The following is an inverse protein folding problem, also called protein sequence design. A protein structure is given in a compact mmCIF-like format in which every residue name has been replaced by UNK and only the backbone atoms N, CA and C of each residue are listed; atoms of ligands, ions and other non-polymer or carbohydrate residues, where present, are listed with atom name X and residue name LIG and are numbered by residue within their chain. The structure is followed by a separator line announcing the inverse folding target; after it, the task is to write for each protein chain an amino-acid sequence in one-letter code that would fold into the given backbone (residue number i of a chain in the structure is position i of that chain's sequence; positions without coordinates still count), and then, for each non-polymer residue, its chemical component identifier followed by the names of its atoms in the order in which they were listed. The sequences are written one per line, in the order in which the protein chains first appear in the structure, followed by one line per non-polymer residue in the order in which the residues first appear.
data_IF_128899791113
#
_entry.id   IF_128899791113
#
_cell.length_a   1.000
_cell.length_b   1.000
_cell.length_c   1.000
_cell.angle_alpha   90.00
_cell.angle_beta   90.00
_cell.angle_gamma   90.00
#
_symmetry.space_group_name_H-M   'P 1'
#
loop_
_entity.id
_entity.type
_entity.pdbx_description
1 polymer ?
#
# COMPACT_ATOMS: atom_id res chain seq x y z
N UNK A 1 -7.87 -8.46 22.74
CA UNK A 1 -8.71 -8.00 21.50
C UNK A 1 -7.20 -7.07 20.95
N UNK A 2 -7.00 -8.35 19.49
CA UNK A 2 -5.80 -8.07 18.99
C UNK A 2 -6.11 -6.28 18.09
N UNK A 3 -5.76 -5.56 18.21
CA UNK A 3 -5.87 -4.49 17.18
C UNK A 3 -5.32 -4.73 16.12
N UNK A 4 -6.43 -4.55 15.15
CA UNK A 4 -6.18 -4.96 13.59
C UNK A 4 -5.09 -3.68 12.94
N UNK A 5 -3.60 -4.26 13.00
CA UNK A 5 -2.91 -2.89 12.15
C UNK A 5 -2.73 -3.07 10.74
N UNK A 6 -2.39 -2.25 10.31
CA UNK A 6 -1.92 -2.22 8.68
C UNK A 6 -0.59 -1.69 8.55
N UNK A 7 -0.05 -2.55 8.14
CA UNK A 7 1.78 -2.39 7.97
C UNK A 7 2.29 -1.86 6.61
N UNK A 8 2.86 -0.84 6.68
CA UNK A 8 3.20 -0.21 5.34
C UNK A 8 4.90 0.09 5.19
N UNK A 9 5.49 0.00 4.03
CA UNK A 9 6.62 0.89 3.79
C UNK A 9 6.36 1.87 2.68
N UNK A 10 7.30 2.45 2.90
CA UNK A 10 7.23 3.62 2.17
C UNK A 10 8.41 3.38 0.67
N UNK A 11 8.32 4.03 -0.32
CA UNK A 11 9.11 3.08 -1.46
C UNK A 11 9.64 4.41 -2.20
N UNK A 12 10.73 4.51 -1.10
CA UNK A 12 11.59 5.76 -1.62
C UNK A 12 12.59 5.45 -2.95
N UNK A 13 13.29 4.47 -3.21
CA UNK A 13 13.68 4.26 -4.48
C UNK A 13 13.44 2.81 -5.31
N UNK A 14 13.73 2.90 -6.23
CA UNK A 14 13.49 1.74 -7.23
C UNK A 14 13.95 0.05 -6.60
N UNK A 15 14.90 0.43 -5.99
CA UNK A 15 15.67 -0.48 -5.12
C UNK A 15 14.37 -0.92 -3.85
N UNK A 16 13.87 -0.45 -3.18
CA UNK A 16 12.44 -0.36 -2.39
C UNK A 16 11.48 -1.01 -3.17
N UNK A 17 11.35 -0.67 -4.36
CA UNK A 17 10.30 -1.07 -5.21
C UNK A 17 10.52 -2.96 -5.13
N UNK A 18 11.56 -3.40 -5.78
CA UNK A 18 11.82 -4.31 -6.33
C UNK A 18 12.18 -5.29 -5.09
N UNK A 19 12.43 -4.86 -3.82
CA UNK A 19 12.38 -5.83 -2.34
C UNK A 19 10.95 -5.99 -2.09
N UNK A 20 9.83 -4.53 -2.79
CA UNK A 20 8.55 -5.09 -2.29
C UNK A 20 8.18 -5.89 -3.01
N UNK A 21 8.07 -5.79 -4.04
CA UNK A 21 8.13 -7.19 -4.82
C UNK A 21 8.35 -8.80 -4.42
N UNK A 22 9.68 -8.98 -4.53
CA UNK A 22 9.98 -10.11 -3.94
C UNK A 22 9.76 -10.32 -2.61
N UNK A 23 9.54 -9.35 -1.07
CA UNK A 23 8.77 -9.56 -0.11
C UNK A 23 7.34 -9.96 -0.03
N UNK A 24 6.73 -9.87 -1.19
CA UNK A 24 5.33 -10.86 -1.51
C UNK A 24 4.19 -9.77 -0.57
N UNK A 25 4.23 -8.16 -1.00
CA UNK A 25 2.76 -7.29 -0.61
C UNK A 25 2.20 -7.09 -1.20
N UNK A 26 0.88 -7.42 -0.96
CA UNK A 26 -0.01 -7.57 -1.61
C UNK A 26 -0.80 -6.00 -2.30
N UNK A 27 -0.29 -4.74 -1.40
CA UNK A 27 -1.07 -3.95 -2.66
C UNK A 27 -0.07 -2.20 -2.68
N UNK A 28 -0.32 -1.66 -3.52
CA UNK A 28 0.45 -0.22 -2.85
C UNK A 28 -0.53 1.01 -2.95
N UNK A 29 -0.47 1.82 -2.39
CA UNK A 29 -1.54 2.77 -2.13
C UNK A 29 -0.27 3.96 -2.81
N UNK A 30 -1.27 4.97 -3.38
CA UNK A 30 -0.80 6.21 -3.67
C UNK A 30 -1.23 7.52 -2.69
N UNK A 31 -0.43 7.88 -2.45
CA UNK A 31 -0.77 8.73 -0.95
C UNK A 31 -1.21 9.65 -1.46
N UNK A 32 -1.06 10.07 -2.96
CA UNK A 32 -1.35 12.00 -3.44
C UNK A 32 -2.39 11.59 -3.85
N UNK A 33 -3.27 10.05 -4.32
CA UNK A 33 -4.72 10.48 -5.19
C UNK A 33 -5.85 9.41 -3.87
N UNK A 34 -4.93 8.37 -3.01
CA UNK A 34 -5.54 7.90 -2.57
C UNK A 34 -5.92 6.47 -2.91
N UNK A 35 -5.73 6.20 -3.75
CA UNK A 35 -5.82 5.29 -4.62
C UNK A 35 -5.18 3.70 -4.07
N UNK A 36 -5.76 3.03 -4.26
CA UNK A 36 -5.25 1.73 -3.63
C UNK A 36 -5.09 0.65 -5.01
N UNK A 37 -4.00 0.04 -5.48
CA UNK A 37 -3.42 -1.15 -6.55
C UNK A 37 -3.31 -2.14 -5.77
N UNK A 38 -4.00 -3.39 -6.47
CA UNK A 38 -3.20 -4.64 -6.39
C UNK A 38 -1.30 -4.75 -6.73
N UNK A 39 -0.61 -5.13 -6.12
CA UNK A 39 0.98 -5.29 -6.47
C UNK A 39 0.74 -5.96 -7.75
N UNK A 40 0.50 -7.11 -7.87
CA UNK A 40 -0.11 -8.15 -9.01
C UNK A 40 -0.08 -7.22 -10.54
N UNK A 41 -1.36 -6.45 -9.71
CA UNK A 41 -1.78 -5.40 -11.29
C UNK A 41 -0.78 -4.03 -11.33
N UNK A 42 -0.07 -3.55 -10.65
CA UNK A 42 0.65 -2.74 -10.98
C UNK A 42 1.71 -2.06 -11.79
N UNK A 43 2.49 -3.51 -12.29
CA UNK A 43 3.16 -3.84 -13.24
C UNK A 43 2.88 -2.69 -14.41
N UNK A 44 1.32 -3.08 -14.57
CA UNK A 44 0.48 -2.48 -16.01
C UNK A 44 0.53 -0.89 -16.28
N UNK A 45 -0.53 -0.81 -16.39
CA UNK A 45 -1.41 0.62 -16.68
C UNK A 45 -0.82 2.33 -15.55
N UNK A 46 0.34 1.99 -14.44
CA UNK A 46 0.64 2.59 -13.59
C UNK A 46 1.66 2.53 -13.83
N UNK A 47 3.05 2.19 -14.52
CA UNK A 47 4.20 2.40 -14.77
C UNK A 47 4.84 3.82 -13.21
N UNK A 48 5.82 2.24 -12.44
CA UNK A 48 6.23 2.94 -11.09
C UNK A 48 7.28 3.26 -11.86
N UNK A 49 7.65 3.25 -13.27
CA UNK A 49 9.20 3.86 -13.25
C UNK A 49 9.51 4.98 -13.77
N UNK A 50 8.42 5.63 -14.13
CA UNK A 50 8.23 6.90 -14.00
C UNK A 50 7.34 7.85 -13.23
N UNK A 51 6.71 6.98 -12.16
CA UNK A 51 6.09 7.57 -11.09
C UNK A 51 6.91 8.27 -9.95
N UNK A 52 7.06 9.35 -9.34
CA UNK A 52 7.44 9.73 -8.22
C UNK A 52 7.32 8.78 -6.70
N UNK A 53 8.50 7.47 -6.61
CA UNK A 53 7.97 6.44 -5.84
C UNK A 53 7.69 6.99 -4.47
N UNK A 54 8.16 8.46 -4.00
CA UNK A 54 7.29 9.03 -2.50
C UNK A 54 6.42 9.37 -1.88
N UNK A 55 5.43 9.33 -3.21
CA UNK A 55 4.24 9.03 -3.01
C UNK A 55 3.42 7.64 -2.77
N UNK A 56 4.16 6.46 -2.94
CA UNK A 56 3.63 5.33 -2.38
C UNK A 56 4.09 5.07 -1.69
N UNK A 57 2.83 4.45 -0.35
CA UNK A 57 2.96 3.13 0.53
C UNK A 57 3.01 1.78 0.18
N UNK A 58 3.92 0.88 0.17
CA UNK A 58 3.65 -0.25 0.02
C UNK A 58 2.62 -0.95 1.07
N UNK A 59 1.94 -1.64 1.27
CA UNK A 59 1.32 -2.34 2.24
C UNK A 59 1.15 -3.59 1.98
N UNK A 60 1.48 -4.65 3.15
CA UNK A 60 1.28 -5.40 3.93
C UNK A 60 0.33 -5.98 4.24
N UNK A 61 -0.78 -6.81 4.52
CA UNK A 61 -1.78 -7.83 4.74
C UNK A 61 -1.36 -8.64 6.18
N UNK A 62 -0.04 -8.09 6.79
CA UNK A 62 0.45 -9.09 8.23
C UNK A 62 -0.87 -8.92 9.26
N UNK A 63 -1.93 -9.32 8.83
CA UNK A 63 -2.79 -9.27 10.13
C UNK A 63 -3.87 -9.50 9.90
N UNK A 64 -4.73 -10.36 9.30
CA UNK A 64 -6.14 -10.95 9.13
C UNK A 64 -6.91 -10.19 8.18
N UNK A 65 -6.80 -8.73 8.32
CA UNK A 65 -8.48 -7.65 7.29
C UNK A 65 -7.47 -8.23 5.40
N UNK A 66 -8.11 -8.46 4.51
CA UNK A 66 -7.36 -7.93 3.73
C UNK A 66 -8.03 -6.32 3.47
N UNK A 67 -7.04 -5.70 3.28
CA UNK A 67 -7.36 -4.41 2.66
C UNK A 67 -8.14 -4.19 1.49
N UNK A 68 -8.39 -5.09 0.60
CA UNK A 68 -9.06 -4.76 0.17
C UNK A 68 -10.72 -5.47 0.26
N UNK A 69 -11.25 -5.76 0.81
CA UNK A 69 -12.13 -5.99 1.52
C UNK A 69 -12.70 -5.17 2.65
N UNK A 70 -11.98 -3.85 2.45
CA UNK A 70 -12.42 -2.09 3.10
C UNK A 70 -13.25 -2.21 1.95
N UNK A 71 -14.14 -1.04 2.09
CA UNK A 71 -14.91 0.17 1.43
C UNK A 71 -14.32 0.77 0.75
N UNK A 72 -14.66 1.27 -0.25
CA UNK A 72 -14.28 2.79 -0.70
C UNK A 72 -14.61 3.54 0.20
N UNK A 73 -13.75 4.56 0.51
CA UNK A 73 -13.81 5.66 1.44
C UNK A 73 -13.11 4.91 2.72
N UNK A 74 -12.75 3.98 3.09
CA UNK A 74 -12.70 3.82 4.42
C UNK A 74 -11.00 3.96 4.73
N UNK A 75 -11.28 4.75 6.25
CA UNK A 75 -9.93 5.63 6.45
C UNK A 75 -9.33 4.27 7.58
N UNK A 76 -7.86 3.95 6.97
CA UNK A 76 -7.30 2.82 7.55
C UNK A 76 -5.98 3.85 8.48
N UNK A 77 -5.24 3.38 9.10
CA UNK A 77 -4.20 3.68 10.17
C UNK A 77 -3.52 2.72 9.52
N UNK A 78 -1.99 3.39 8.81
CA UNK A 78 -0.77 2.71 8.55
C UNK A 78 0.44 2.76 9.55
N UNK A 79 0.68 1.43 9.90
CA UNK A 79 1.96 1.99 11.02
C UNK A 79 3.47 1.27 9.44
N UNK A 80 4.34 1.78 9.97
CA UNK A 80 5.74 1.40 9.41
C UNK A 80 6.12 0.12 10.02
N UNK A 81 6.34 -0.91 8.76
CA UNK A 81 6.88 -2.59 9.46
C UNK A 81 7.60 -2.62 9.82
N UNK A 82 9.14 -1.63 10.38
CA UNK A 82 10.28 -2.33 10.38
C UNK A 82 10.15 -1.37 12.23
N UNK A 83 9.22 -0.53 12.57
CA UNK A 83 9.40 0.49 13.68
C UNK A 83 8.34 0.35 14.50
N UNK A 84 6.96 0.00 13.44
CA UNK A 84 5.97 0.26 14.69
C UNK A 84 5.01 1.34 14.44
N UNK A 85 6.17 2.31 14.30
CA UNK A 85 5.49 3.76 14.35
C UNK A 85 4.78 3.89 13.47
N UNK A 86 3.30 5.25 14.11
CA UNK A 86 2.51 5.17 13.26
C UNK A 86 2.98 6.47 12.14
N UNK A 87 2.37 5.54 10.48
CA UNK A 87 2.97 6.78 9.39
C UNK A 87 1.62 7.69 9.70
N UNK A 88 0.53 7.04 9.49
CA UNK A 88 -0.54 8.50 9.50
C UNK A 88 -1.97 7.81 8.72
N UNK A 89 -2.99 8.35 8.68
CA UNK A 89 -5.04 8.32 8.29
C UNK A 89 -4.61 7.94 6.78
N UNK A 90 -5.00 7.17 5.92
CA UNK A 90 -5.56 7.25 4.74
C UNK A 90 -6.41 7.14 4.32
N UNK A 91 -7.51 7.94 2.88
CA UNK A 91 -8.81 7.47 2.47
C UNK A 91 -8.62 6.06 1.40
N UNK A 92 -9.06 5.06 1.74
CA UNK A 92 -9.17 3.96 0.98
C UNK A 92 -9.79 4.32 0.05
N UNK A 93 -9.05 4.42 -1.63
CA UNK A 93 -9.77 4.60 -2.96
C UNK A 93 -9.39 3.42 -3.90
N UNK A 94 -10.10 2.17 -4.03
CA UNK A 94 -9.66 1.41 -4.85
C UNK A 94 -9.61 1.64 -6.79
N UNK A 95 -8.67 1.22 -7.16
CA UNK A 95 -8.05 1.99 -8.53
C UNK A 95 -8.92 0.66 -9.25
N UNK A 96 -10.25 1.41 -9.88
CA UNK A 96 -11.43 0.97 -11.04
C UNK A 96 -10.49 -0.15 -11.84
N UNK A 97 -9.12 -0.16 -12.11
CA UNK A 97 -8.40 -1.43 -13.27
C UNK A 97 -7.67 -2.04 -12.48
N UNK A 98 -7.49 -1.87 -11.07
CA UNK A 98 -7.18 -3.25 -10.11
C UNK A 98 -8.10 -3.86 -9.32
N UNK A 99 -9.08 -3.63 -9.45
CA UNK A 99 -10.22 -3.71 -8.57
C UNK A 99 -11.52 -4.08 -9.24
#
# INVERSE_FOLDING_TARGET
MMDRVIYGKLLRTIEDLQNFQREGYDYILNTTTNKLHKCSDFEGSHNLLYANLENFIGISNLGVILIDKLEDGAIIPIFDQNTGIYIGNYILNKCEYCF
#
